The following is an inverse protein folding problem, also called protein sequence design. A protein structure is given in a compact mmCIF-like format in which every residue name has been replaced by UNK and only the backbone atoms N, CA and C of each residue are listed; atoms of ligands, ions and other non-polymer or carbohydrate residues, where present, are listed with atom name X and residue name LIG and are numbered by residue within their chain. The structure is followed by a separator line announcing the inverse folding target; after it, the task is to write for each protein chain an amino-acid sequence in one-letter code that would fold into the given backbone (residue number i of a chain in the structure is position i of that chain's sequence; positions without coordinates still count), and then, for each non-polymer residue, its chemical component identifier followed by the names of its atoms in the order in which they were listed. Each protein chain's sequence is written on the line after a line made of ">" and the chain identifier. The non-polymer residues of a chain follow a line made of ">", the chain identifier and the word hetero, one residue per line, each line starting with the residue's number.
data_IF_218972265873
#
_entry.id   IF_218972265873
#
_cell.length_a   1.000
_cell.length_b   1.000
_cell.length_c   1.000
_cell.angle_alpha   90.00
_cell.angle_beta   90.00
_cell.angle_gamma   90.00
#
_symmetry.space_group_name_H-M   'P 1'
#
loop_
_entity.id
_entity.type
_entity.pdbx_description
1 polymer ?
#
# COMPACT_ATOMS: atom_id res chain seq x y z
N UNK A 1 -16.36 0.12 -5.90
CA UNK A 1 -15.94 1.46 -6.05
C UNK A 1 -15.15 2.03 -7.03
N UNK A 2 -15.31 3.34 -7.67
CA UNK A 2 -14.23 4.01 -8.06
C UNK A 2 -12.88 4.29 -7.46
N UNK A 3 -12.16 4.00 -6.70
CA UNK A 3 -11.15 4.90 -6.00
C UNK A 3 -11.02 6.69 -6.63
N UNK A 4 -11.45 7.37 -5.75
CA UNK A 4 -11.36 8.91 -6.21
C UNK A 4 -11.61 9.61 -5.03
N UNK A 5 -10.64 10.86 -5.34
CA UNK A 5 -10.95 12.15 -3.71
C UNK A 5 -11.76 12.61 -3.35
N UNK A 6 -11.82 12.68 -2.01
CA UNK A 6 -13.10 12.75 -1.33
C UNK A 6 -14.26 11.28 -0.66
N UNK A 7 -13.83 10.24 -1.49
CA UNK A 7 -14.74 9.03 -1.46
C UNK A 7 -13.85 8.41 -0.12
N UNK A 8 -14.68 7.72 0.82
CA UNK A 8 -14.53 6.79 2.09
C UNK A 8 -14.18 5.90 2.06
N UNK A 9 -12.71 5.05 1.74
CA UNK A 9 -12.28 3.53 1.91
C UNK A 9 -13.19 2.62 2.10
N UNK A 10 -13.21 1.42 1.68
CA UNK A 10 -13.66 -0.01 3.08
C UNK A 10 -12.45 -0.01 3.81
N UNK A 11 -12.80 -0.25 4.32
CA UNK A 11 -12.27 -0.66 6.18
C UNK A 11 -12.36 -2.22 6.17
N UNK A 12 -11.24 -2.93 5.98
CA UNK A 12 -10.97 -4.31 5.64
C UNK A 12 -9.85 -4.52 6.91
N UNK A 13 -10.53 -6.34 7.31
CA UNK A 13 -9.22 -7.03 8.43
C UNK A 13 -8.05 -7.57 7.69
N UNK A 14 -7.31 -6.78 7.75
CA UNK A 14 -5.92 -7.90 7.13
C UNK A 14 -5.32 -8.80 7.76
N UNK A 15 -5.55 -10.01 7.09
CA UNK A 15 -3.85 -10.80 7.88
C UNK A 15 -2.88 -10.47 8.00
N UNK A 16 -2.32 -10.62 9.28
CA UNK A 16 -0.86 -10.46 9.27
C UNK A 16 0.27 -11.91 10.39
N UNK A 17 1.71 -11.35 9.85
CA UNK A 17 2.26 -11.82 11.18
C UNK A 17 2.83 -11.04 12.21
N UNK A 18 2.90 -11.81 13.42
CA UNK A 18 3.21 -10.95 14.63
C UNK A 18 4.07 -11.48 15.23
N UNK A 19 4.93 -11.53 15.47
CA UNK A 19 6.09 -12.70 16.15
C UNK A 19 6.05 -13.49 15.43
N UNK A 20 5.78 -13.39 14.05
CA UNK A 20 5.96 -14.93 13.43
C UNK A 20 4.65 -16.04 13.70
N UNK A 21 3.56 -15.03 13.91
CA UNK A 21 2.17 -15.76 14.85
C UNK A 21 0.90 -15.46 13.78
N UNK A 22 0.14 -15.83 13.30
CA UNK A 22 -0.67 -14.95 12.50
C UNK A 22 -1.59 -14.22 13.35
N UNK A 23 -1.93 -13.28 13.08
CA UNK A 23 -2.63 -12.34 13.68
C UNK A 23 -3.46 -11.40 12.67
N UNK A 24 -3.99 -10.02 13.26
CA UNK A 24 -4.93 -9.66 11.87
C UNK A 24 -4.81 -7.90 12.70
N UNK A 25 -5.09 -7.26 11.46
CA UNK A 25 -5.21 -5.50 11.70
C UNK A 25 -6.67 -4.85 11.23
N UNK A 26 -7.26 -4.46 12.00
CA UNK A 26 -8.35 -3.90 11.02
C UNK A 26 -8.01 -2.11 10.44
N UNK A 27 -7.89 -2.53 9.12
CA UNK A 27 -8.19 -0.71 8.91
C UNK A 27 -8.83 0.59 9.89
N UNK A 28 -9.93 0.19 9.85
CA UNK A 28 -10.60 1.02 10.41
C UNK A 28 -9.86 1.82 11.72
N UNK A 29 -8.72 1.18 12.58
CA UNK A 29 -7.99 0.90 13.50
C UNK A 29 -6.96 2.16 13.48
N UNK A 30 -6.27 2.17 12.09
CA UNK A 30 -5.44 2.40 11.22
C UNK A 30 -5.52 4.11 10.82
N UNK A 31 -6.86 4.39 10.37
CA UNK A 31 -7.60 5.56 9.53
C UNK A 31 -8.08 6.51 11.13
N UNK A 32 -8.47 5.78 11.99
CA UNK A 32 -9.86 7.35 12.80
C UNK A 32 -8.81 7.97 13.30
N UNK A 33 -9.23 8.91 12.61
CA UNK A 33 -8.58 10.70 13.53
C UNK A 33 -7.34 10.49 12.96
N UNK A 34 -6.38 9.85 12.13
CA UNK A 34 -5.05 9.56 11.67
C UNK A 34 -5.07 10.09 9.98
N UNK A 35 -4.09 10.72 9.51
CA UNK A 35 -3.75 11.19 8.75
C UNK A 35 -2.37 9.90 7.84
N UNK A 36 -2.81 9.60 6.96
CA UNK A 36 -2.11 8.00 6.71
C UNK A 36 -2.09 7.94 5.07
N UNK A 37 -0.49 7.49 4.95
CA UNK A 37 -0.44 7.44 3.37
C UNK A 37 -0.90 6.03 3.04
N UNK A 38 -1.46 5.24 2.06
CA UNK A 38 -1.56 4.08 2.15
C UNK A 38 -0.92 4.07 0.07
N UNK A 39 -0.34 2.95 -0.11
CA UNK A 39 0.28 2.57 -0.96
C UNK A 39 0.03 1.11 -1.82
N UNK A 40 0.05 0.87 -3.11
CA UNK A 40 -0.39 -0.31 -3.55
C UNK A 40 0.48 -0.54 -4.41
N UNK A 41 1.02 -2.17 -4.81
CA UNK A 41 1.42 -2.42 -5.85
C UNK A 41 1.45 -4.10 -6.01
N UNK A 42 1.74 -4.33 -7.47
CA UNK A 42 1.35 -5.74 -8.09
C UNK A 42 1.96 -6.76 -7.67
N UNK A 43 2.52 -6.64 -6.66
CA UNK A 43 3.40 -7.93 -5.66
C UNK A 43 5.06 -7.72 -5.12
N UNK A 44 4.98 -8.23 -4.04
CA UNK A 44 6.12 -8.61 -3.32
C UNK A 44 7.04 -9.25 -4.85
N UNK A 45 8.59 -9.52 -4.53
CA UNK A 45 9.63 -9.71 -5.24
C UNK A 45 9.66 -9.35 -6.07
N UNK A 46 8.14 -8.57 -6.86
CA UNK A 46 8.30 -8.09 -8.21
C UNK A 46 9.59 -6.93 -8.64
N UNK A 47 10.45 -6.81 -9.74
CA UNK A 47 11.57 -6.23 -10.16
C UNK A 47 11.12 -4.38 -9.54
N UNK A 48 10.15 -3.46 -10.48
CA UNK A 48 10.12 -2.12 -9.85
C UNK A 48 9.42 -2.21 -8.26
N UNK A 49 9.18 -2.64 -7.90
CA UNK A 49 8.47 -2.93 -6.59
C UNK A 49 9.65 -3.13 -5.33
N UNK A 50 10.17 -3.71 -5.71
CA UNK A 50 11.38 -3.96 -5.03
C UNK A 50 12.83 -3.05 -4.93
N UNK A 51 12.45 -3.03 -6.05
CA UNK A 51 13.66 -1.74 -6.59
C UNK A 51 13.32 0.09 -6.48
N UNK A 52 12.18 0.02 -6.97
CA UNK A 52 11.83 1.53 -6.72
C UNK A 52 10.60 1.91 -5.72
N UNK A 53 9.79 1.26 -5.62
CA UNK A 53 8.64 1.65 -5.65
C UNK A 53 8.44 1.67 -3.83
N UNK A 54 8.36 0.54 -3.28
CA UNK A 54 8.61 0.61 -1.98
C UNK A 54 10.07 1.52 -1.53
N UNK A 55 11.28 1.23 -2.01
CA UNK A 55 12.22 2.21 -1.46
C UNK A 55 12.19 3.82 -1.87
N UNK A 56 11.59 4.14 -2.40
CA UNK A 56 10.96 5.37 -2.67
C UNK A 56 10.20 6.01 -0.98
N UNK A 57 8.92 4.84 -0.76
CA UNK A 57 8.79 5.43 0.43
C UNK A 57 9.56 5.29 2.02
N UNK A 58 10.26 4.64 1.74
CA UNK A 58 11.82 4.44 2.91
C UNK A 58 12.44 5.54 2.88
N UNK A 59 12.75 6.54 1.48
CA UNK A 59 13.27 7.14 1.88
C UNK A 59 12.73 8.86 2.10
N UNK A 60 10.66 8.67 1.46
CA UNK A 60 10.37 9.87 1.92
C UNK A 60 9.74 9.99 3.43
N UNK A 61 10.16 8.74 3.98
CA UNK A 61 9.32 8.48 5.36
C UNK A 61 9.26 9.71 6.53
N UNK A 62 10.39 10.03 6.37
CA UNK A 62 10.93 11.73 7.11
C UNK A 62 10.51 12.73 7.05
N UNK A 63 9.87 13.33 5.76
CA UNK A 63 9.18 13.92 4.75
C UNK A 63 7.54 13.92 5.25
N UNK A 64 7.42 12.64 5.17
CA UNK A 64 5.93 12.71 5.00
C UNK A 64 5.26 13.00 6.44
N UNK A 65 6.35 12.51 7.52
CA UNK A 65 6.29 12.89 9.05
C UNK A 65 6.15 14.23 9.29
N UNK A 66 6.94 15.28 8.76
CA UNK A 66 6.91 16.10 8.60
C UNK A 66 6.00 16.96 7.96
N UNK A 67 5.08 15.95 7.44
CA UNK A 67 3.90 16.97 6.84
C UNK A 67 2.61 16.47 7.44
N UNK A 68 2.85 15.47 8.74
CA UNK A 68 1.59 15.44 9.72
C UNK A 68 1.51 13.96 9.31
N UNK A 69 1.68 13.07 8.43
CA UNK A 69 1.34 11.79 8.51
C UNK A 69 1.67 10.93 9.50
N UNK A 70 0.73 10.30 9.74
CA UNK A 70 0.86 9.34 11.03
C UNK A 70 1.43 8.02 10.73
N UNK A 71 0.85 7.42 9.90
CA UNK A 71 1.37 6.08 9.23
C UNK A 71 1.94 5.75 7.86
N UNK A 72 2.80 5.19 6.82
CA UNK A 72 2.62 4.93 5.63
C UNK A 72 2.49 2.73 5.31
N UNK A 73 1.38 2.96 4.65
CA UNK A 73 0.78 1.43 4.76
C UNK A 73 1.09 1.05 3.48
N UNK A 74 1.57 -0.23 3.11
CA UNK A 74 2.14 -0.40 1.71
C UNK A 74 0.72 -1.78 1.75
N UNK A 75 0.07 -2.07 0.72
CA UNK A 75 -0.87 -2.88 0.34
C UNK A 75 -0.33 -4.02 -0.84
N UNK A 76 -0.43 -5.04 -1.24
CA UNK A 76 -0.44 -6.42 -1.87
C UNK A 76 -0.70 -7.76 -2.14
N UNK A 77 -1.45 -7.15 -3.30
CA UNK A 77 -1.94 -9.24 -3.11
C UNK A 77 -1.19 -10.42 -3.01
N UNK A 78 -0.79 -11.04 -1.85
CA UNK A 78 0.20 -11.55 -1.55
C UNK A 78 0.29 -12.45 -0.45
N UNK A 79 -0.02 -13.46 0.29
CA UNK A 79 -0.35 -14.18 1.43
C UNK A 79 0.86 -13.35 2.54
N UNK A 80 0.41 -13.58 3.85
CA UNK A 80 0.97 -13.65 4.68
C UNK A 80 2.75 -13.51 4.97
N UNK A 81 2.86 -14.62 4.81
CA UNK A 81 4.19 -15.28 4.96
C UNK A 81 5.38 -14.39 3.81
N UNK A 82 4.52 -14.40 2.53
CA UNK A 82 5.62 -13.61 1.69
C UNK A 82 5.57 -12.07 1.78
N UNK A 83 4.56 -11.64 2.48
CA UNK A 83 4.41 -10.15 2.63
C UNK A 83 5.80 -10.29 3.92
N UNK A 84 5.44 -10.81 4.95
CA UNK A 84 6.13 -10.54 6.05
C UNK A 84 8.07 -10.90 5.70
N UNK A 85 8.23 -11.71 4.86
CA UNK A 85 9.63 -12.30 4.65
C UNK A 85 10.19 -10.91 3.67
N UNK A 86 9.53 -10.34 2.83
CA UNK A 86 9.80 -9.46 1.99
C UNK A 86 10.03 -8.08 2.51
N UNK A 87 9.13 -7.55 3.57
CA UNK A 87 9.47 -6.48 4.24
C UNK A 87 10.71 -6.81 5.20
N UNK A 88 11.17 -8.15 6.01
CA UNK A 88 12.14 -7.99 6.33
C UNK A 88 13.49 -7.87 5.35
N UNK A 89 13.10 -8.48 3.75
CA UNK A 89 14.05 -8.44 3.04
C UNK A 89 14.53 -7.03 2.54
N UNK A 90 13.37 -5.73 2.19
CA UNK A 90 13.37 -4.42 2.11
C UNK A 90 13.92 -3.50 3.14
N UNK A 91 13.85 -4.16 4.31
CA UNK A 91 14.14 -3.10 5.41
C UNK A 91 12.80 -2.37 5.79
N UNK A 92 11.45 -2.85 4.71
CA UNK A 92 10.48 -2.12 5.29
C UNK A 92 9.99 -1.92 6.89
N UNK A 93 10.22 -3.27 7.15
CA UNK A 93 9.57 -2.87 8.94
C UNK A 93 10.64 -2.01 9.56
N UNK A 94 12.07 -2.20 9.35
CA UNK A 94 12.39 -1.08 10.40
C UNK A 94 12.57 0.25 10.00
N UNK A 95 12.30 0.35 8.60
CA UNK A 95 11.81 1.69 7.95
C UNK A 95 10.07 2.41 8.84
N UNK A 96 9.71 1.08 9.57
CA UNK A 96 8.55 1.73 9.93
C UNK A 96 7.35 1.63 9.29
N UNK A 97 7.94 1.19 7.77
CA UNK A 97 6.46 0.75 6.77
C UNK A 97 5.32 -0.31 7.23
N UNK A 98 3.70 -0.13 7.29
CA UNK A 98 3.26 -1.13 7.62
C UNK A 98 2.69 -2.08 6.37
N UNK A 99 3.28 -3.14 6.49
CA UNK A 99 2.63 -4.22 4.92
C UNK A 99 1.32 -4.93 5.63
N UNK A 100 1.01 -4.30 4.60
CA UNK A 100 -0.99 -5.17 4.60
C UNK A 100 -1.01 -6.14 3.71
N UNK A 101 -1.38 -7.41 4.04
CA UNK A 101 -1.05 -8.54 2.69
C UNK A 101 -2.59 -8.81 2.09
N UNK A 102 -3.35 -8.59 1.00
CA UNK A 102 -4.16 -8.75 0.74
C UNK A 102 -4.80 -10.37 -0.27
N UNK A 103 -4.38 -11.02 0.33
CA UNK A 103 -4.50 -12.14 0.01
C UNK A 103 -5.46 -12.70 -0.68
N UNK A 104 -6.88 -12.28 -0.55
CA UNK A 104 -8.09 -12.48 -1.33
C UNK A 104 -8.32 -11.18 -2.39
N UNK A 105 -7.28 -10.31 -2.36
CA UNK A 105 -7.79 -9.13 -3.38
C UNK A 105 -9.09 -8.25 -2.92
N UNK A 106 -9.53 -8.56 -1.64
CA UNK A 106 -10.80 -8.12 -0.89
C UNK A 106 -10.65 -6.11 -0.84
N UNK A 107 -9.70 -5.88 -0.18
CA UNK A 107 -9.60 -4.47 -0.28
C UNK A 107 -9.16 -3.97 -1.81
N UNK A 108 -8.33 -3.82 -2.39
CA UNK A 108 -7.98 -4.00 -3.95
C UNK A 108 -8.68 -3.78 -4.82
N UNK A 109 -9.69 -4.71 -4.52
CA UNK A 109 -11.16 -4.85 -5.53
C UNK A 109 -11.74 -3.83 -5.16
N UNK A 110 -12.36 -3.95 -4.02
CA UNK A 110 -13.06 -3.01 -3.55
C UNK A 110 -13.10 -1.46 -3.92
N UNK A 111 -11.80 -1.33 -3.77
CA UNK A 111 -11.92 0.31 -4.39
C UNK A 111 -11.45 0.25 -6.08
N UNK A 112 -11.15 -0.85 -6.75
CA UNK A 112 -11.22 -1.19 -8.26
C UNK A 112 -9.64 -1.03 -8.45
N UNK A 113 -8.64 -1.59 -7.90
CA UNK A 113 -7.56 -1.08 -8.21
C UNK A 113 -7.15 -2.62 -8.69
N UNK A 114 -7.71 -3.56 -8.70
CA UNK A 114 -7.26 -5.05 -9.23
C UNK A 114 -6.65 -4.94 -10.73
N UNK A 115 -6.02 -6.11 -11.12
CA UNK A 115 -6.23 -5.88 -12.56
C UNK A 115 -5.35 -7.52 -13.02
N UNK A 116 -5.81 -8.58 -13.81
CA UNK A 116 -5.24 -9.56 -14.53
C UNK A 116 -3.87 -9.14 -15.54
N UNK A 117 -2.96 -10.09 -15.15
CA UNK A 117 -1.86 -10.32 -16.32
C UNK A 117 -1.34 -11.81 -16.03
N UNK A 118 -2.25 -12.35 -16.73
CA UNK A 118 -2.45 -14.12 -16.94
C UNK A 118 -1.06 -14.29 -17.43
N UNK A 119 -0.09 -13.93 -18.43
CA UNK A 119 0.54 -14.32 -19.01
C UNK A 119 1.98 -14.31 -18.14
N UNK A 120 1.89 -13.62 -16.76
CA UNK A 120 2.43 -13.39 -15.73
C UNK A 120 2.12 -14.33 -14.28
N UNK A 121 0.82 -14.87 -14.64
CA UNK A 121 0.39 -15.34 -13.47
C UNK A 121 -0.43 -14.49 -12.37
N UNK A 122 -0.39 -13.33 -13.06
CA UNK A 122 -1.01 -12.32 -11.95
C UNK A 122 -2.50 -12.34 -12.50
N UNK A 123 -3.43 -12.68 -11.09
CA UNK A 123 -5.11 -12.79 -11.08
C UNK A 123 -5.14 -11.44 -9.61
N UNK A 124 -6.01 -10.78 -10.41
CA UNK A 124 -6.43 -9.72 -9.33
C UNK A 124 -4.99 -9.44 -8.27
N UNK A 125 -3.91 -8.62 -9.24
CA UNK A 125 -2.93 -8.07 -8.44
C UNK A 125 -3.49 -6.70 -8.15
N UNK A 126 -2.70 -5.85 -7.22
CA UNK A 126 -2.44 -4.45 -6.74
C UNK A 126 -2.21 -3.71 -8.03
N UNK A 127 -3.26 -2.52 -8.68
CA UNK A 127 -2.59 -1.64 -9.54
C UNK A 127 -1.40 -0.68 -8.83
N UNK A 128 -0.39 -0.09 -9.18
CA UNK A 128 -0.13 0.83 -8.48
C UNK A 128 -0.83 2.06 -8.01
N UNK A 129 -0.67 2.17 -7.23
CA UNK A 129 -1.27 3.83 -6.82
C UNK A 129 -0.48 4.31 -5.45
N UNK A 130 -0.70 5.62 -4.88
CA UNK A 130 -0.84 6.26 -3.85
C UNK A 130 -1.53 6.98 -3.53
N UNK A 131 -2.14 7.15 -2.38
CA UNK A 131 -3.60 7.78 -1.30
C UNK A 131 -3.19 8.14 -0.49
N UNK A 132 -3.31 9.81 -0.21
CA UNK A 132 -3.23 10.16 1.17
C UNK A 132 -4.57 9.95 1.95
N UNK A 133 -4.96 9.38 2.99
CA UNK A 133 -6.63 9.17 4.08
C UNK A 133 -6.18 9.99 5.17
N UNK A 134 -7.32 10.71 5.45
CA UNK A 134 -7.55 11.36 6.08
C UNK A 134 -9.10 10.85 6.95
N UNK A 135 -9.02 10.45 8.61
CA UNK A 135 -10.08 9.88 8.63
C UNK A 135 -11.26 8.69 8.13
N UNK A 136 -9.99 8.44 7.47
CA UNK A 136 -10.77 7.10 6.40
C UNK A 136 -11.25 7.86 4.92
N UNK A 137 -10.96 8.84 4.65
CA UNK A 137 -11.69 9.62 2.90
C UNK A 137 -10.24 10.01 2.26
N UNK A 138 -10.09 9.89 1.26
CA UNK A 138 -9.33 10.04 0.24
C UNK A 138 -9.43 11.81 0.22
N UNK A 139 -7.83 11.96 0.41
CA UNK A 139 -7.67 13.80 0.29
C UNK A 139 -6.74 13.80 -1.04
N UNK A 140 -6.37 12.93 -1.06
CA UNK A 140 -5.28 13.09 -2.21
C UNK A 140 -4.97 11.58 -3.24
N UNK A 141 -4.67 11.34 -4.61
CA UNK A 141 -4.58 10.39 -5.29
C UNK A 141 -3.88 10.56 -6.19
N UNK A 142 -3.07 9.56 -6.43
CA UNK A 142 -2.43 9.22 -7.34
C UNK A 142 -2.22 7.76 -8.01
N UNK A 143 -2.73 7.61 -9.10
CA UNK A 143 -2.52 5.84 -10.02
C UNK A 143 -1.81 5.81 -11.01
N UNK A 144 -0.74 5.45 -11.28
CA UNK A 144 -0.09 5.14 -12.61
C UNK A 144 -0.52 4.26 -13.43
N UNK A 145 -0.43 4.41 -14.71
CA UNK A 145 -0.67 3.74 -15.76
C UNK A 145 -0.18 2.13 -15.87
N UNK A 146 -0.85 1.18 -16.66
CA UNK A 146 -0.38 -0.27 -16.66
C UNK A 146 1.33 -0.29 -16.57
N UNK A 147 1.95 -0.83 -15.75
CA UNK A 147 2.94 -1.03 -16.03
C UNK A 147 4.33 0.32 -15.80
N UNK A 148 3.69 1.38 -15.23
CA UNK A 148 4.54 2.40 -15.01
C UNK A 148 4.71 2.30 -13.14
N UNK A 149 5.59 3.05 -13.16
CA UNK A 149 5.78 3.12 -11.60
C UNK A 149 6.45 4.95 -11.21
N UNK A 150 5.47 5.87 -11.63
CA UNK A 150 6.09 7.00 -11.72
C UNK A 150 5.24 8.29 -10.89
N UNK A 151 4.11 8.18 -10.70
CA UNK A 151 3.30 8.97 -10.21
C UNK A 151 3.22 8.69 -8.33
N UNK A 152 2.86 7.05 -8.46
CA UNK A 152 2.55 6.57 -7.22
C UNK A 152 4.09 6.29 -6.14
N UNK A 153 5.30 6.75 -6.78
CA UNK A 153 6.63 7.04 -5.69
C UNK A 153 6.51 7.95 -5.10
N UNK A 154 6.93 7.44 -4.06
CA UNK A 154 6.89 8.18 -2.22
C UNK A 154 7.21 9.48 -3.00
N UNK A 155 8.53 9.86 -3.13
CA UNK A 155 8.61 11.37 -3.27
C UNK A 155 8.06 11.94 -4.93
N UNK A 156 7.46 11.48 -5.49
CA UNK A 156 6.63 12.02 -6.56
C UNK A 156 5.09 12.71 -5.28
N UNK A 157 4.54 11.29 -4.73
CA UNK A 157 3.54 11.78 -4.01
C UNK A 157 3.51 12.95 -3.00
N UNK A 158 4.52 12.64 -2.53
CA UNK A 158 4.96 14.10 -1.29
C UNK A 158 5.08 15.11 -2.51
N UNK A 159 5.88 15.27 -3.03
CA UNK A 159 5.62 16.61 -3.69
C UNK A 159 4.19 17.35 -4.02
N UNK A 160 3.13 15.98 -4.29
CA UNK A 160 1.70 16.41 -4.80
C UNK A 160 0.95 16.86 -3.51
N UNK A 161 1.44 16.55 -2.20
CA UNK A 161 0.75 17.06 -1.26
C UNK A 161 0.94 17.65 -0.12
#
# INVERSE_FOLDING_TARGET
>A
MKLEVGTKIPVETFPILKDGAPDSVDLKDKLQGRKVVIFGLPGAFTGTCSTKHLPSFIEAKDDFAAKGVDEIICVAVNDVFVMDVWAEQTSAKDAGITMLPDPESKFTSAIGMDFDVPELGFVKRSNRYAMLVEDGVVTALQVDEAGQCDLSTGNSFLAAI
#
